data_IF_772275476398
#
_entry.id   IF_772275476398
#
_cell.length_a   1.000
_cell.length_b   1.000
_cell.length_c   1.000
_cell.angle_alpha   90.00
_cell.angle_beta   90.00
_cell.angle_gamma   90.00
#
_symmetry.space_group_name_H-M   'P 1'
#
loop_
_entity.id
_entity.type
_entity.pdbx_description
1 polymer ?
#
# COMPACT_ATOMS: atom_id res chain seq x y z
N UNK A 1 3.10 5.91 -8.70
CA UNK A 1 4.21 4.24 -8.83
C UNK A 1 2.86 3.44 -8.53
N UNK A 2 2.69 2.24 -8.62
CA UNK A 2 1.54 1.53 -8.30
C UNK A 2 2.14 -0.04 -7.33
N UNK A 3 1.44 -0.18 -6.01
CA UNK A 3 1.47 -1.11 -5.20
C UNK A 3 0.79 -1.90 -5.73
N UNK A 4 0.65 -3.21 -6.32
CA UNK A 4 0.16 -4.49 -6.54
C UNK A 4 0.19 -5.44 -5.23
N UNK A 5 -1.08 -6.00 -4.71
CA UNK A 5 -1.62 -6.75 -3.61
C UNK A 5 -2.10 -7.82 -4.04
N UNK A 6 -1.94 -8.77 -4.24
CA UNK A 6 -2.89 -9.82 -4.52
C UNK A 6 -3.42 -10.90 -3.26
N UNK A 7 -4.70 -10.61 -2.82
CA UNK A 7 -5.72 -11.41 -2.17
C UNK A 7 -6.79 -12.14 -2.58
N UNK A 8 -7.41 -13.03 -1.86
CA UNK A 8 -8.44 -13.65 -2.17
C UNK A 8 -9.59 -12.73 -2.46
N UNK A 9 -10.85 -13.47 -3.42
CA UNK A 9 -11.83 -12.54 -3.78
C UNK A 9 -12.41 -12.03 -2.19
N UNK A 10 -13.33 -13.00 -1.01
CA UNK A 10 -13.55 -12.32 -0.19
C UNK A 10 -12.95 -11.24 0.56
N UNK A 11 -11.51 -11.47 0.74
CA UNK A 11 -10.93 -10.26 1.12
C UNK A 11 -11.34 -8.73 0.47
N UNK A 12 -11.01 -8.62 -0.71
CA UNK A 12 -11.44 -7.50 -1.54
C UNK A 12 -12.63 -6.87 -1.14
N UNK A 13 -13.52 -7.59 -1.59
CA UNK A 13 -15.11 -7.33 -1.12
C UNK A 13 -15.47 -7.18 0.22
N UNK A 14 -14.26 -7.07 1.07
CA UNK A 14 -14.31 -6.30 2.29
C UNK A 14 -14.74 -5.14 2.17
N UNK A 15 -15.70 -4.48 2.32
CA UNK A 15 -15.44 -2.57 2.26
C UNK A 15 -14.53 -1.74 3.41
N UNK A 16 -14.52 -2.44 4.28
CA UNK A 16 -13.53 -1.86 5.57
C UNK A 16 -12.16 -2.00 4.96
N UNK A 17 -11.07 -2.65 4.18
CA UNK A 17 -10.39 -3.09 3.79
C UNK A 17 -8.91 -1.81 3.21
N UNK A 18 -9.98 -1.09 2.16
CA UNK A 18 -9.38 -0.26 1.64
C UNK A 18 -8.82 0.81 2.85
N UNK A 19 -10.50 1.10 3.08
CA UNK A 19 -9.53 2.37 4.18
C UNK A 19 -9.01 1.97 4.95
N UNK A 20 -9.29 1.04 5.77
CA UNK A 20 -7.65 0.96 7.11
C UNK A 20 -6.27 0.52 5.92
N UNK A 21 -6.52 0.21 5.01
CA UNK A 21 -5.06 -0.14 4.62
C UNK A 21 -4.44 0.96 4.19
N UNK A 22 -5.42 2.38 3.84
CA UNK A 22 -4.95 3.64 3.18
C UNK A 22 -4.78 3.94 4.13
N UNK A 23 -5.15 4.45 5.33
CA UNK A 23 -4.97 5.12 7.07
C UNK A 23 -3.58 4.55 7.12
N UNK A 24 -3.69 3.61 7.58
CA UNK A 24 -2.29 2.77 7.98
C UNK A 24 -0.99 3.22 7.22
N UNK A 25 -1.11 3.32 6.25
CA UNK A 25 -0.09 3.31 5.51
C UNK A 25 -0.09 4.98 5.00
N UNK A 26 -0.63 5.79 4.64
CA UNK A 26 -0.81 7.45 4.64
C UNK A 26 0.12 8.36 6.21
N UNK A 27 -0.53 7.26 7.07
CA UNK A 27 -0.03 7.86 8.74
C UNK A 27 1.42 7.64 8.77
N UNK A 28 1.78 6.14 8.81
CA UNK A 28 3.58 6.37 8.95
C UNK A 28 4.78 6.88 8.06
N UNK A 29 3.92 6.60 6.79
CA UNK A 29 4.86 7.16 5.51
C UNK A 29 5.15 8.80 5.50
N UNK A 30 4.20 9.33 5.72
CA UNK A 30 4.12 10.83 6.40
C UNK A 30 5.47 11.23 7.57
N UNK A 31 5.36 10.20 8.45
CA UNK A 31 6.69 10.41 9.64
C UNK A 31 8.07 10.26 9.01
N UNK A 32 8.05 9.26 8.13
CA UNK A 32 9.47 8.80 7.09
C UNK A 32 9.81 9.83 6.96
N UNK A 33 9.33 9.77 5.74
CA UNK A 33 9.48 10.78 4.77
C UNK A 33 9.25 12.00 4.74
N UNK A 34 9.16 12.45 5.92
CA UNK A 34 8.37 14.30 6.53
C UNK A 34 7.62 14.82 4.96
N UNK A 35 7.24 13.82 4.00
CA UNK A 35 6.46 13.97 2.80
C UNK A 35 5.18 13.58 2.77
N UNK A 36 4.09 14.57 2.44
CA UNK A 36 2.67 13.83 2.23
C UNK A 36 2.99 13.06 0.85
N UNK A 37 2.04 11.78 1.60
CA UNK A 37 2.04 10.60 0.37
C UNK A 37 0.23 10.42 0.38
N UNK A 38 0.14 10.52 -0.75
CA UNK A 38 -1.13 9.95 -1.02
C UNK A 38 -1.51 8.76 -2.15
N UNK A 39 -2.22 8.07 -0.95
CA UNK A 39 -2.51 6.59 -1.02
C UNK A 39 -4.34 6.00 -1.62
N UNK A 40 -4.00 5.97 -3.10
CA UNK A 40 -5.62 6.09 -3.27
C UNK A 40 -5.92 4.51 -4.20
N UNK A 41 -6.87 4.20 -3.63
CA UNK A 41 -7.00 2.64 -4.62
C UNK A 41 -7.10 2.82 -6.36
N UNK A 42 -6.51 2.19 -6.69
CA UNK A 42 -6.09 2.02 -8.19
C UNK A 42 -7.18 1.38 -8.77
N UNK A 43 -8.12 2.14 -10.47
CA UNK A 43 -9.46 1.90 -10.46
C UNK A 43 -9.00 0.60 -11.67
N UNK A 44 -7.64 0.67 -11.80
CA UNK A 44 -7.32 -1.25 -12.90
C UNK A 44 -7.00 -2.38 -11.91
N UNK A 45 -7.77 -2.36 -10.92
CA UNK A 45 -7.23 -3.83 -10.18
C UNK A 45 -8.06 -4.60 -11.01
N UNK A 46 -7.53 -5.82 -11.26
CA UNK A 46 -8.46 -7.01 -12.14
C UNK A 46 -8.73 -8.20 -11.49
N UNK A 47 -9.57 -9.06 -11.93
CA UNK A 47 -10.01 -10.04 -10.69
C UNK A 47 -9.01 -10.69 -9.64
N UNK A 48 -7.82 -10.31 -9.85
CA UNK A 48 -6.94 -11.21 -9.22
C UNK A 48 -6.05 -10.35 -8.50
N UNK A 49 -5.94 -8.72 -8.66
CA UNK A 49 -5.09 -8.21 -7.95
C UNK A 49 -5.54 -6.85 -7.35
N UNK A 50 -5.20 -6.21 -6.38
CA UNK A 50 -5.93 -5.19 -5.90
C UNK A 50 -4.73 -4.09 -5.35
N UNK A 51 -4.98 -2.89 -6.70
CA UNK A 51 -3.83 -2.36 -6.58
C UNK A 51 -4.22 -0.98 -5.64
N UNK A 52 -2.99 -0.85 -5.81
CA UNK A 52 -2.88 0.59 -4.97
C UNK A 52 -2.26 1.83 -5.33
N UNK A 53 -2.67 2.82 -5.71
CA UNK A 53 -1.44 3.97 -6.52
C UNK A 53 -1.17 4.89 -5.57
N UNK A 54 0.24 5.31 -5.58
CA UNK A 54 0.71 5.89 -4.89
C UNK A 54 1.10 6.92 -5.41
N UNK A 55 1.39 8.22 -5.11
CA UNK A 55 1.28 9.82 -5.16
C UNK A 55 2.47 10.07 -4.60
N UNK A 56 3.77 10.55 -4.24
CA UNK A 56 4.57 11.40 -3.86
C UNK A 56 4.47 12.89 -3.81
N UNK A 57 4.19 13.80 -3.96
CA UNK A 57 4.40 15.43 -3.82
C UNK A 57 5.27 15.87 -3.65
N UNK A 58 6.53 15.69 -2.57
CA UNK A 58 7.40 15.74 -3.14
C UNK A 58 9.05 15.34 -3.94
N UNK A 59 9.32 15.33 -4.12
CA UNK A 59 10.92 15.26 -4.54
C UNK A 59 11.68 14.33 -4.00
N UNK A 60 11.93 12.88 -3.82
CA UNK A 60 12.95 12.33 -3.29
C UNK A 60 13.81 11.62 -4.45
N UNK A 61 15.12 11.46 -3.08
CA UNK A 61 15.86 11.21 -3.97
C UNK A 61 15.78 9.77 -3.92
N UNK A 62 16.22 8.23 -4.28
CA UNK A 62 16.52 6.82 -4.71
C UNK A 62 16.91 5.88 -3.32
N UNK A 63 17.09 6.57 -2.21
CA UNK A 63 17.74 6.04 -1.05
C UNK A 63 16.22 6.05 -0.35
N UNK A 64 15.53 7.19 0.04
CA UNK A 64 14.85 7.80 0.37
C UNK A 64 13.43 6.83 -0.23
N UNK A 65 13.37 6.85 -1.30
CA UNK A 65 12.11 6.14 -2.33
C UNK A 65 12.41 4.42 -2.32
N UNK A 66 13.83 3.91 -1.54
CA UNK A 66 13.44 2.45 -1.46
C UNK A 66 13.28 2.46 -0.07
N UNK A 67 13.71 3.30 0.91
CA UNK A 67 13.26 3.00 2.05
C UNK A 67 11.42 3.36 2.37
N UNK A 68 11.14 3.72 1.45
CA UNK A 68 9.98 4.55 1.48
C UNK A 68 8.92 3.16 0.88
N UNK A 69 9.39 2.36 -0.26
CA UNK A 69 8.79 0.72 -0.49
C UNK A 69 9.31 -0.26 0.59
N UNK A 70 10.08 -0.36 1.10
CA UNK A 70 10.26 -0.77 2.56
C UNK A 70 9.46 -1.26 3.53
N UNK A 71 9.16 -0.01 3.96
CA UNK A 71 7.97 0.74 5.03
C UNK A 71 6.78 0.80 4.89
N UNK A 72 6.42 1.20 3.40
CA UNK A 72 4.96 0.52 2.86
C UNK A 72 4.90 -1.04 2.33
N UNK A 73 5.14 -1.90 2.21
CA UNK A 73 5.72 -3.37 1.93
C UNK A 73 5.40 -3.94 3.29
N UNK A 74 6.50 -3.20 4.18
CA UNK A 74 6.45 -3.77 5.81
C UNK A 74 5.01 -3.74 6.38
N UNK A 75 4.63 -2.29 6.32
CA UNK A 75 3.57 -2.14 7.15
C UNK A 75 2.24 -2.95 6.54
N UNK A 76 2.16 -3.20 5.19
CA UNK A 76 1.12 -3.93 4.37
C UNK A 76 1.09 -5.14 4.69
N UNK A 77 2.31 -5.74 4.50
CA UNK A 77 2.43 -7.34 5.23
C UNK A 77 2.17 -7.29 6.91
N UNK A 78 2.42 -6.77 7.38
CA UNK A 78 2.02 -6.36 9.02
C UNK A 78 0.33 -6.20 9.19
N UNK A 79 -0.19 -5.65 8.44
CA UNK A 79 -2.00 -5.23 8.19
C UNK A 79 -2.01 -7.07 7.77
N UNK A 80 -2.05 -7.85 6.76
CA UNK A 80 -2.71 -9.04 6.60
C UNK A 80 -2.03 -9.94 7.68
N UNK A 81 -0.66 -9.96 8.10
CA UNK A 81 -0.16 -10.53 9.10
C UNK A 81 -1.05 -10.79 10.34
N UNK A 82 -1.96 -9.80 10.69
CA UNK A 82 -2.44 -9.46 12.23
C UNK A 82 -3.62 -10.15 11.77
N UNK A 83 -4.37 -9.85 10.41
CA UNK A 83 -5.23 -10.35 9.70
C UNK A 83 -5.69 -11.84 9.47
N UNK A 84 -4.30 -12.75 9.80
CA UNK A 84 -4.37 -13.88 9.06
C UNK A 84 -4.67 -14.28 7.69
N UNK A 85 -4.49 -13.20 6.99
CA UNK A 85 -5.04 -12.91 5.57
C UNK A 85 -3.63 -13.02 4.55
N UNK A 86 -3.23 -14.35 3.60
CA UNK A 86 -2.15 -14.33 3.04
C UNK A 86 -2.50 -13.37 2.29
N UNK A 87 -1.18 -12.53 1.60
CA UNK A 87 -0.90 -11.67 0.71
C UNK A 87 0.08 -12.13 -0.01
N UNK A 88 0.66 -11.78 -1.62
CA UNK A 88 1.27 -11.18 -2.05
C UNK A 88 1.99 -9.55 -2.83
N UNK A 89 3.16 -9.06 -2.20
CA UNK A 89 2.69 -8.05 -2.74
C UNK A 89 4.13 -7.80 -3.89
N UNK A 90 3.73 -6.90 -5.23
CA UNK A 90 4.80 -6.34 -6.07
C UNK A 90 4.98 -5.06 -6.12
N UNK A 91 5.50 -4.36 -6.45
CA UNK A 91 5.67 -2.83 -6.69
C UNK A 91 5.86 -2.74 -8.51
N UNK A 92 5.44 -1.60 -8.75
CA UNK A 92 5.46 -1.17 -10.12
C UNK A 92 5.95 -0.02 -10.60
#
# INVERSE_FOLDING_TARGET
MILNINVSKEVRENQLFDSALINIIALKNAVITGSPILITPNEESSEDVHSLRIDIENEIDEEQLNILKDGIINQVRGFFMIANIPCEITWE
#
